data_IF_298440546901
#
_entry.id   IF_298440546901
#
_cell.length_a   1.000
_cell.length_b   1.000
_cell.length_c   1.000
_cell.angle_alpha   90.00
_cell.angle_beta   90.00
_cell.angle_gamma   90.00
#
_symmetry.space_group_name_H-M   'P 1'
#
loop_
_entity.id
_entity.type
_entity.pdbx_description
1 polymer ?
#
# COMPACT_ATOMS: atom_id res chain seq x y z
N UNK A 1 15.83 -0.33 59.36
CA UNK A 1 15.42 -0.01 58.65
C UNK A 1 15.46 -0.44 57.85
N UNK A 2 15.13 -0.29 57.28
CA UNK A 2 14.80 -0.69 56.44
C UNK A 2 13.86 -0.83 55.63
N UNK A 3 13.80 -0.70 56.60
CA UNK A 3 13.49 -0.79 55.31
C UNK A 3 12.87 -0.67 54.53
N UNK A 4 12.94 -0.83 54.59
CA UNK A 4 12.02 0.29 53.65
C UNK A 4 12.27 0.42 52.68
N UNK A 5 12.64 0.32 52.80
CA UNK A 5 12.38 1.01 51.73
C UNK A 5 11.75 0.61 50.59
N UNK A 6 12.37 0.00 51.16
CA UNK A 6 11.74 -0.20 50.14
C UNK A 6 10.98 0.02 49.65
N UNK A 7 11.27 -0.22 49.39
CA UNK A 7 10.96 -0.15 48.89
C UNK A 7 10.34 0.07 48.08
N UNK A 8 10.51 -0.22 48.29
CA UNK A 8 9.94 0.35 48.05
C UNK A 8 10.31 0.32 46.66
N UNK A 9 10.16 0.67 46.93
CA UNK A 9 9.73 0.76 46.13
C UNK A 9 9.92 0.31 45.03
N UNK A 10 9.73 0.18 45.54
CA UNK A 10 9.57 -0.13 44.59
C UNK A 10 8.92 -0.03 43.81
N UNK A 11 9.78 -0.60 44.24
CA UNK A 11 9.15 -1.10 42.96
C UNK A 11 8.04 -1.42 41.99
N UNK A 12 7.53 -0.42 42.73
CA UNK A 12 6.53 -0.52 41.66
C UNK A 12 6.63 0.45 40.56
N UNK A 13 7.60 1.33 40.88
CA UNK A 13 7.84 2.06 39.32
C UNK A 13 7.76 1.08 38.16
N UNK A 14 8.35 0.01 38.15
CA UNK A 14 8.18 -0.99 36.98
C UNK A 14 6.79 -1.22 36.68
N UNK A 15 5.96 -1.39 37.16
CA UNK A 15 4.63 -1.78 37.07
C UNK A 15 4.22 -0.28 35.99
N UNK A 16 4.70 0.70 36.05
CA UNK A 16 4.24 1.60 35.43
C UNK A 16 4.73 1.98 34.06
N UNK A 17 5.81 1.34 33.59
CA UNK A 17 6.06 1.30 32.43
C UNK A 17 5.74 0.59 31.56
N UNK A 18 5.16 -1.06 32.37
CA UNK A 18 4.94 -1.72 31.95
C UNK A 18 3.49 -1.47 30.85
N UNK A 19 2.93 -0.81 31.68
CA UNK A 19 1.39 0.15 31.41
C UNK A 19 1.63 0.24 29.96
N UNK A 20 2.63 1.25 29.94
CA UNK A 20 3.27 1.78 28.63
C UNK A 20 3.45 0.95 27.37
N UNK A 21 4.35 -0.07 27.44
CA UNK A 21 4.47 -0.78 26.66
C UNK A 21 3.32 -1.97 25.97
N UNK A 22 2.18 -2.17 27.07
CA UNK A 22 1.66 -2.41 26.57
C UNK A 22 0.02 -2.06 25.58
N UNK A 23 0.18 -0.79 25.94
CA UNK A 23 -0.32 -0.22 25.48
C UNK A 23 -0.11 0.00 23.42
N UNK A 24 1.65 0.13 23.61
CA UNK A 24 1.79 -0.43 22.19
C UNK A 24 1.45 -1.41 21.80
N UNK A 25 1.76 -2.18 22.15
CA UNK A 25 1.30 -3.55 21.68
C UNK A 25 0.31 -3.86 20.91
N UNK A 26 -0.82 -3.56 21.84
CA UNK A 26 -2.34 -3.47 21.78
C UNK A 26 -2.29 -2.84 20.18
N UNK A 27 -1.82 -1.46 20.59
CA UNK A 27 -1.87 -0.95 18.76
C UNK A 27 -1.31 -1.83 18.03
N UNK A 28 -0.36 -2.30 18.43
CA UNK A 28 0.57 -3.48 16.96
C UNK A 28 -0.21 -4.41 16.36
N UNK A 29 -0.62 -5.28 17.98
CA UNK A 29 -1.80 -6.26 17.20
C UNK A 29 -0.85 -7.32 16.12
N UNK A 30 -1.43 -7.41 15.41
CA UNK A 30 -1.17 -8.26 14.36
C UNK A 30 -0.68 -7.46 12.96
N UNK A 31 0.97 -7.46 12.58
CA UNK A 31 0.72 -6.66 11.65
C UNK A 31 -0.06 -7.05 10.43
N UNK A 32 -0.09 -5.39 9.96
CA UNK A 32 -0.97 -5.21 8.93
C UNK A 32 -0.09 -6.08 7.61
N UNK A 33 -0.82 -6.57 6.54
CA UNK A 33 -0.17 -7.22 5.93
C UNK A 33 0.13 -5.74 4.23
N UNK A 34 -0.27 -5.11 4.58
CA UNK A 34 0.05 -3.88 3.29
C UNK A 34 -0.07 -2.47 4.49
N UNK A 35 1.22 -2.03 4.10
CA UNK A 35 1.27 -0.77 5.19
C UNK A 35 1.91 0.86 3.99
N UNK A 36 1.68 0.44 2.26
CA UNK A 36 2.21 1.83 1.45
C UNK A 36 1.71 1.23 0.55
N UNK A 37 1.17 2.04 -0.42
CA UNK A 37 0.58 1.90 -1.39
C UNK A 37 0.71 3.40 -2.77
N UNK A 38 0.31 2.98 -3.74
CA UNK A 38 0.19 3.62 -4.47
C UNK A 38 -0.80 4.09 -5.16
N UNK A 39 -1.66 5.41 -5.82
CA UNK A 39 -2.47 5.14 -6.50
C UNK A 39 -1.88 6.16 -7.91
N UNK A 40 -2.38 5.91 -8.92
CA UNK A 40 -1.49 5.99 -10.41
C UNK A 40 -3.22 6.24 -10.92
N UNK A 41 -3.50 7.63 -11.32
CA UNK A 41 -4.69 8.50 -11.71
C UNK A 41 -3.96 8.33 -13.27
N UNK A 42 -4.78 7.69 -14.30
CA UNK A 42 -4.99 7.71 -15.80
C UNK A 42 -6.01 8.62 -16.31
N UNK A 43 -5.79 8.81 -17.36
CA UNK A 43 -6.62 9.65 -18.36
C UNK A 43 -6.31 9.52 -19.97
N UNK A 44 -7.51 8.64 -20.13
CA UNK A 44 -7.44 7.97 -21.65
C UNK A 44 -7.59 9.09 -22.75
N UNK A 45 -6.82 9.02 -23.68
CA UNK A 45 -6.84 10.13 -24.94
C UNK A 45 -8.22 9.53 -25.19
N UNK A 46 -9.33 10.82 -26.14
CA UNK A 46 -9.92 10.47 -26.81
C UNK A 46 -10.12 9.49 -28.04
N UNK A 47 -11.04 8.25 -27.51
CA UNK A 47 -11.25 7.05 -28.27
C UNK A 47 -9.86 6.18 -28.13
N UNK A 48 -9.00 6.11 -27.30
CA UNK A 48 -8.51 5.58 -26.06
C UNK A 48 -9.29 4.85 -25.25
N UNK A 49 -10.11 5.26 -24.66
CA UNK A 49 -10.85 4.49 -23.72
C UNK A 49 -11.15 3.27 -23.47
N UNK A 50 -11.53 2.29 -24.21
CA UNK A 50 -11.68 1.02 -24.34
C UNK A 50 -10.11 0.22 -24.34
N UNK A 51 -9.26 1.02 -24.62
CA UNK A 51 -8.20 0.60 -24.75
C UNK A 51 -7.24 0.18 -23.30
N UNK A 52 -7.31 1.17 -22.98
CA UNK A 52 -7.14 1.77 -21.33
C UNK A 52 -7.71 0.37 -20.65
N UNK A 53 -8.86 0.39 -20.67
CA UNK A 53 -9.58 -0.31 -20.23
C UNK A 53 -9.33 -1.50 -20.20
N UNK A 54 -8.72 -2.22 -21.39
CA UNK A 54 -8.27 -3.58 -22.09
C UNK A 54 -6.84 -3.79 -21.30
N UNK A 55 -6.06 -2.77 -21.43
CA UNK A 55 -4.67 -2.89 -20.94
C UNK A 55 -4.59 -3.03 -19.24
N UNK A 56 -5.57 -2.61 -18.50
CA UNK A 56 -6.10 -2.55 -16.89
C UNK A 56 -6.28 -4.21 -16.54
N UNK A 57 -7.42 -4.68 -17.56
CA UNK A 57 -7.45 -5.90 -17.38
C UNK A 57 -5.90 -7.05 -17.85
N UNK A 58 -5.33 -6.45 -18.47
CA UNK A 58 -4.42 -7.50 -18.86
C UNK A 58 -3.37 -7.19 -17.92
N UNK A 59 -3.42 -6.46 -17.43
CA UNK A 59 -2.40 -5.97 -16.14
C UNK A 59 -2.39 -6.70 -15.14
N UNK A 60 -3.34 -7.56 -14.56
CA UNK A 60 -4.01 -8.14 -13.70
C UNK A 60 -2.75 -10.01 -14.16
N UNK A 61 -2.74 -9.88 -14.79
CA UNK A 61 -1.69 -11.24 -15.64
C UNK A 61 -0.04 -10.91 -14.82
N UNK A 62 0.13 -10.04 -15.33
CA UNK A 62 1.76 -9.49 -14.96
C UNK A 62 1.36 -8.99 -13.58
N UNK A 63 0.82 -8.62 -12.49
CA UNK A 63 1.04 -8.03 -11.10
C UNK A 63 0.40 -9.92 -10.41
N UNK A 64 0.39 -10.98 -10.89
CA UNK A 64 0.18 -12.07 -10.00
C UNK A 64 1.51 -12.36 -10.16
N UNK A 65 2.52 -11.99 -10.94
CA UNK A 65 3.94 -12.54 -11.00
C UNK A 65 4.67 -12.24 -9.81
N UNK A 66 3.91 -10.77 -9.17
CA UNK A 66 4.91 -10.03 -8.22
C UNK A 66 4.38 -10.08 -6.29
N UNK A 67 5.00 -11.13 -6.05
CA UNK A 67 4.68 -11.77 -4.56
C UNK A 67 4.56 -10.71 -3.75
N UNK A 68 5.07 -9.53 -3.95
CA UNK A 68 4.96 -8.10 -2.94
C UNK A 68 3.78 -7.33 -3.14
N UNK A 69 3.53 -7.30 -4.28
CA UNK A 69 2.15 -6.86 -4.83
C UNK A 69 0.67 -7.69 -4.13
N UNK A 70 0.29 -7.03 -2.92
CA UNK A 70 -0.60 -7.99 -2.22
C UNK A 70 -1.84 -7.44 -2.80
N UNK A 71 -2.14 -6.55 -2.63
CA UNK A 71 -3.34 -5.74 -3.50
C UNK A 71 -3.27 -4.99 -4.93
N UNK A 72 -4.00 -5.50 -6.00
CA UNK A 72 -3.99 -4.43 -7.26
C UNK A 72 -5.35 -4.79 -7.64
N UNK A 73 -6.08 -3.12 -8.15
CA UNK A 73 -7.24 -2.96 -8.86
C UNK A 73 -6.75 -2.10 -9.95
N UNK A 74 -7.41 -2.36 -10.79
CA UNK A 74 -7.53 -0.98 -11.88
C UNK A 74 -9.15 -0.86 -12.25
N UNK A 75 -9.28 0.35 -11.76
CA UNK A 75 -10.44 1.06 -11.59
C UNK A 75 -11.24 1.86 -12.80
N UNK A 76 -12.24 2.04 -13.21
CA UNK A 76 -12.55 3.36 -14.00
C UNK A 76 -13.51 4.08 -13.02
N UNK A 77 -13.10 5.49 -13.10
CA UNK A 77 -13.85 6.36 -12.61
C UNK A 77 -14.70 6.97 -13.14
N UNK A 78 -14.94 6.93 -14.40
CA UNK A 78 -15.99 7.41 -15.38
C UNK A 78 -15.72 7.16 -16.71
N UNK A 79 -16.15 8.19 -17.68
CA UNK A 79 -15.90 7.59 -19.32
C UNK A 79 -14.66 7.59 -19.80
N UNK A 80 -13.83 8.58 -19.44
CA UNK A 80 -12.37 8.37 -19.42
C UNK A 80 -10.81 8.56 -18.69
N UNK A 81 -11.89 8.37 -17.26
CA UNK A 81 -10.71 8.27 -16.29
C UNK A 81 -10.98 6.87 -15.68
N UNK A 82 -9.64 6.98 -15.50
CA UNK A 82 -9.17 5.11 -14.73
C UNK A 82 -8.19 5.29 -13.59
N UNK A 83 -7.79 4.51 -12.83
CA UNK A 83 -6.96 4.63 -11.79
C UNK A 83 -6.54 3.16 -11.33
N UNK A 84 -5.00 2.93 -11.08
CA UNK A 84 -4.42 1.87 -10.24
C UNK A 84 -4.30 2.53 -8.60
N UNK A 85 -5.11 0.75 -8.38
CA UNK A 85 -4.61 1.47 -6.59
C UNK A 85 -4.19 0.17 -6.09
N UNK A 86 -2.48 -0.02 -5.72
CA UNK A 86 -1.93 -1.56 -5.41
C UNK A 86 -1.38 -0.85 -4.05
N UNK A 87 -0.97 -2.08 -3.52
CA UNK A 87 -0.56 -2.21 -1.85
C UNK A 87 0.54 -3.16 -1.72
N UNK A 88 1.26 -2.73 -0.70
CA UNK A 88 2.40 -3.47 -0.63
C UNK A 88 2.55 -3.51 0.42
N UNK A 89 3.36 -4.57 1.68
CA UNK A 89 4.18 -5.04 2.85
C UNK A 89 4.70 -4.15 3.32
N UNK A 90 6.12 -3.35 2.43
CA UNK A 90 6.58 -2.41 2.89
C UNK A 90 7.32 -1.47 1.61
N UNK A 91 7.81 -0.10 1.52
CA UNK A 91 8.38 0.07 0.44
C UNK A 91 9.34 -0.78 -0.70
N UNK A 92 10.23 -1.65 0.04
CA UNK A 92 10.95 -2.45 -0.61
C UNK A 92 9.49 -3.04 -2.02
N UNK A 93 8.64 -3.86 -1.41
CA UNK A 93 7.76 -4.37 -2.10
C UNK A 93 7.32 -3.26 -3.40
N UNK A 94 6.84 -2.20 -2.40
CA UNK A 94 6.19 -0.90 -3.63
C UNK A 94 7.38 -0.60 -4.60
N UNK A 95 8.89 -0.71 -4.32
CA UNK A 95 9.59 -0.63 -5.12
C UNK A 95 9.78 -1.40 -6.50
N UNK A 96 9.80 -2.98 -6.15
CA UNK A 96 10.11 -3.61 -6.89
C UNK A 96 8.80 -3.27 -7.96
N UNK A 97 7.43 -3.26 -7.48
CA UNK A 97 6.24 -3.22 -8.24
C UNK A 97 6.82 -2.14 -9.48
N UNK A 98 7.28 -1.20 -9.25
CA UNK A 98 7.48 -0.17 -9.66
C UNK A 98 8.73 -0.07 -10.89
N UNK A 99 9.11 -1.08 -10.45
CA UNK A 99 10.31 -1.68 -11.42
C UNK A 99 10.14 -2.81 -12.39
N UNK A 100 8.96 -3.25 -11.88
CA UNK A 100 8.55 -4.50 -12.66
C UNK A 100 7.75 -4.01 -14.27
N UNK A 101 7.24 -5.12 -14.60
CA UNK A 101 6.73 -5.23 -16.10
C UNK A 101 5.41 -5.02 -15.89
N UNK A 102 4.56 -4.60 -15.24
CA UNK A 102 2.95 -4.08 -14.93
C UNK A 102 3.69 -2.37 -15.12
N UNK A 103 4.42 -1.93 -14.61
CA UNK A 103 4.99 -0.67 -14.45
C UNK A 103 5.33 -0.26 -15.75
N UNK A 104 6.26 -1.69 -16.77
CA UNK A 104 7.16 -0.62 -17.30
C UNK A 104 6.47 -0.93 -18.63
N UNK A 105 5.36 -2.08 -18.82
CA UNK A 105 4.10 -1.61 -20.18
C UNK A 105 3.22 -0.51 -19.96
N UNK A 106 3.47 0.30 -18.73
CA UNK A 106 1.89 1.03 -18.95
C UNK A 106 2.62 2.30 -19.54
N UNK A 107 3.98 2.32 -18.53
CA UNK A 107 5.29 3.71 -19.61
C UNK A 107 5.40 3.45 -21.07
N UNK A 108 5.31 2.10 -21.38
CA UNK A 108 5.58 1.90 -23.02
C UNK A 108 4.19 2.25 -23.49
N UNK A 109 3.26 2.39 -23.23
CA UNK A 109 1.93 2.12 -23.44
C UNK A 109 1.32 4.27 -23.21
N UNK A 110 1.84 4.38 -22.28
CA UNK A 110 1.21 5.78 -21.73
C UNK A 110 1.01 6.70 -23.13
N UNK A 111 2.07 7.38 -23.96
CA UNK A 111 2.09 8.00 -25.27
C UNK A 111 0.76 7.70 -25.68
N UNK A 112 0.51 6.53 -26.29
CA UNK A 112 -0.77 6.06 -27.13
C UNK A 112 -1.81 5.97 -26.49
N UNK A 113 -1.97 6.02 -25.11
CA UNK A 113 -3.24 5.37 -24.63
C UNK A 113 -3.48 6.80 -23.38
N UNK A 114 -2.79 7.61 -23.19
CA UNK A 114 -2.67 8.46 -22.54
C UNK A 114 -3.20 9.77 -22.32
N UNK A 115 -3.84 10.71 -21.81
CA UNK A 115 -4.07 12.30 -22.84
C UNK A 115 -2.35 12.87 -22.08
N UNK A 116 -2.26 12.48 -20.51
CA UNK A 116 -0.87 12.96 -20.06
C UNK A 116 -0.65 12.00 -19.33
N UNK A 117 0.92 12.13 -18.71
CA UNK A 117 1.83 10.81 -18.16
C UNK A 117 0.63 10.55 -16.86
N UNK A 118 1.19 9.37 -16.81
CA UNK A 118 0.11 9.18 -15.22
C UNK A 118 0.37 9.98 -14.51
N UNK A 119 0.04 10.14 -13.45
CA UNK A 119 -0.14 10.72 -11.77
C UNK A 119 0.09 9.63 -11.03
N UNK A 120 1.17 9.23 -10.63
CA UNK A 120 1.66 8.31 -9.41
C UNK A 120 2.13 9.35 -8.49
N UNK A 121 1.07 8.28 -7.08
CA UNK A 121 1.16 9.51 -5.66
C UNK A 121 1.31 7.64 -5.09
N UNK A 122 2.41 7.94 -4.47
CA UNK A 122 3.04 7.46 -3.02
C UNK A 122 2.08 7.87 -1.81
N UNK A 123 1.45 6.35 -1.03
CA UNK A 123 0.71 6.53 0.37
C UNK A 123 0.82 5.51 1.39
N UNK A 124 0.47 5.52 2.34
CA UNK A 124 0.68 4.92 3.27
C UNK A 124 -1.10 4.45 3.67
N UNK A 125 -0.95 3.69 4.02
CA UNK A 125 -2.24 2.46 4.53
C UNK A 125 -2.07 2.99 6.13
N UNK A 126 -3.22 3.37 6.24
CA UNK A 126 -4.04 4.17 7.87
C UNK A 126 -4.36 2.69 7.88
N UNK A 127 -5.09 1.60 7.37
CA UNK A 127 -5.95 0.78 7.78
C UNK A 127 -6.68 -0.36 6.67
N UNK A 128 -6.53 -1.32 6.23
CA UNK A 128 -7.06 -2.36 5.59
C UNK A 128 -8.31 -3.38 6.35
N UNK A 129 -8.43 -3.54 5.33
CA UNK A 129 -9.46 -5.42 5.79
C UNK A 129 -8.88 -5.68 3.80
N UNK A 130 -8.36 -6.68 4.36
CA UNK A 130 -8.25 -7.97 3.37
C UNK A 130 -9.15 -9.40 3.33
N UNK A 131 -9.73 -9.91 2.36
CA UNK A 131 -9.76 -11.45 2.67
C UNK A 131 -8.92 -12.32 3.22
N UNK A 132 -9.26 -13.21 3.89
CA UNK A 132 -8.57 -14.15 4.45
C UNK A 132 -7.33 -13.87 5.73
#
# INVERSE_FOLDING_TARGET
MERREFLAALGTAATISSASQVFAQTGGGSPQKVNVALYVALEAKPGKEEAVAEFLRQGRALVEAEPATIVWFGIRLGPSSFAIFDAFPDDAGRQAHLAGKVAAALMAKAGDLLAQPPSIKKADVLASKLPG
#
